data_IF_631263540490
#
_entry.id   IF_631263540490
#
_cell.length_a   1.000
_cell.length_b   1.000
_cell.length_c   1.000
_cell.angle_alpha   90.00
_cell.angle_beta   90.00
_cell.angle_gamma   90.00
#
_symmetry.space_group_name_H-M   'P 1'
#
loop_
_entity.id
_entity.type
_entity.pdbx_description
1 polymer ?
#
# COMPACT_ATOMS: atom_id res chain seq x y z
N UNK A 1 -3.66 -16.16 -20.40
CA UNK A 1 -3.97 -15.60 -19.62
C UNK A 1 -4.13 -16.64 -18.24
N UNK A 2 -3.20 -16.14 -17.01
CA UNK A 2 -3.56 -17.15 -15.80
C UNK A 2 -4.79 -16.36 -14.83
N UNK A 3 -4.91 -16.89 -14.02
CA UNK A 3 -5.78 -16.51 -13.06
C UNK A 3 -4.81 -15.93 -11.47
N UNK A 4 -5.63 -14.61 -11.52
CA UNK A 4 -4.59 -13.61 -10.29
C UNK A 4 -5.40 -13.68 -9.20
N UNK A 5 -4.43 -14.48 -7.77
CA UNK A 5 -5.04 -14.59 -6.13
C UNK A 5 -5.43 -13.11 -5.87
N UNK A 6 -6.44 -12.71 -5.38
CA UNK A 6 -7.07 -11.86 -4.75
C UNK A 6 -6.16 -10.99 -3.84
N UNK A 7 -5.70 -9.58 -4.13
CA UNK A 7 -4.55 -9.26 -3.50
C UNK A 7 -4.75 -9.18 -1.79
N UNK A 8 -5.73 -8.95 -0.98
CA UNK A 8 -5.99 -8.88 -0.27
C UNK A 8 -5.49 -9.82 0.38
N UNK A 9 -6.56 -10.98 -0.26
CA UNK A 9 -6.68 -12.51 0.51
C UNK A 9 -5.27 -12.89 1.08
N UNK A 10 -4.59 -12.91 -0.55
CA UNK A 10 -2.78 -13.11 -0.43
C UNK A 10 -2.19 -12.31 1.44
N UNK A 11 -2.41 -11.75 1.50
CA UNK A 11 -2.23 -10.57 2.85
C UNK A 11 -2.92 -10.36 4.08
N UNK A 12 -3.73 -11.16 3.63
CA UNK A 12 -4.32 -11.68 5.27
C UNK A 12 -3.45 -12.21 6.77
N UNK A 13 -3.34 -12.32 7.72
CA UNK A 13 -2.70 -12.55 8.96
C UNK A 13 -1.56 -11.74 8.60
N UNK A 14 -0.65 -11.57 7.54
CA UNK A 14 0.57 -10.34 7.61
C UNK A 14 -0.26 -9.30 7.27
N UNK A 15 -0.05 -8.18 6.31
CA UNK A 15 -0.10 -6.98 6.24
C UNK A 15 -1.65 -6.25 6.62
N UNK A 16 -2.59 -7.38 6.07
CA UNK A 16 -4.02 -7.12 5.69
C UNK A 16 -4.51 -7.20 7.21
N UNK A 17 -5.44 -6.85 8.01
CA UNK A 17 -6.19 -7.66 9.33
C UNK A 17 -7.68 -7.90 8.33
N UNK A 18 -8.26 -8.64 9.82
CA UNK A 18 -9.71 -8.82 9.18
C UNK A 18 -10.84 -8.07 9.32
N UNK A 19 -11.63 -7.84 8.90
CA UNK A 19 -12.72 -6.46 8.69
C UNK A 19 -13.63 -7.58 10.05
N UNK A 20 -13.87 -8.17 10.13
CA UNK A 20 -14.97 -8.67 10.50
C UNK A 20 -13.26 -9.31 12.15
N UNK A 21 -14.26 -9.53 13.41
CA UNK A 21 -12.71 -9.46 14.28
C UNK A 21 -13.59 -10.42 15.78
N UNK A 22 -14.17 -11.68 15.69
CA UNK A 22 -14.94 -11.87 17.04
C UNK A 22 -14.79 -13.60 17.10
N UNK A 23 -15.26 -14.18 17.73
CA UNK A 23 -14.97 -15.47 18.11
C UNK A 23 -16.06 -16.16 18.87
N UNK A 24 -16.63 -17.46 18.17
CA UNK A 24 -18.20 -18.33 18.51
C UNK A 24 -17.76 -19.68 18.23
N UNK A 25 -18.36 -20.03 18.75
CA UNK A 25 -18.23 -21.68 18.65
C UNK A 25 -19.16 -22.15 17.32
N UNK A 26 -18.24 -23.73 17.05
CA UNK A 26 -19.02 -24.17 15.45
C UNK A 26 -20.43 -24.13 15.04
N UNK A 27 -21.01 -24.28 16.07
CA UNK A 27 -22.55 -24.31 16.08
C UNK A 27 -22.94 -23.31 16.05
N UNK A 28 -23.09 -21.37 16.17
CA UNK A 28 -23.61 -20.46 15.93
C UNK A 28 -22.63 -19.83 15.10
N UNK A 29 -21.23 -20.53 14.67
CA UNK A 29 -20.47 -19.51 13.57
C UNK A 29 -21.36 -19.16 12.31
N UNK A 30 -21.88 -20.07 11.54
CA UNK A 30 -23.03 -19.73 10.56
C UNK A 30 -24.22 -18.72 10.69
N UNK A 31 -24.90 -18.95 11.72
CA UNK A 31 -25.79 -17.60 12.21
C UNK A 31 -24.63 -16.10 12.19
N UNK A 32 -24.04 -16.13 13.29
CA UNK A 32 -22.98 -15.47 13.18
C UNK A 32 -22.78 -14.64 11.96
N UNK A 33 -22.47 -15.64 11.27
CA UNK A 33 -21.61 -14.80 9.54
C UNK A 33 -22.85 -14.50 8.61
N UNK A 34 -23.86 -15.07 8.94
CA UNK A 34 -25.19 -14.18 8.10
C UNK A 34 -25.57 -13.33 8.42
N UNK A 35 -25.78 -13.08 9.67
CA UNK A 35 -26.30 -11.66 10.48
C UNK A 35 -25.02 -10.89 10.03
N UNK A 36 -23.55 -11.11 10.08
CA UNK A 36 -22.86 -10.06 9.76
C UNK A 36 -22.39 -9.62 8.32
N UNK A 37 -23.17 -10.09 7.73
CA UNK A 37 -23.68 -10.09 6.24
C UNK A 37 -24.43 -9.26 5.69
N UNK A 38 -25.55 -9.48 6.79
CA UNK A 38 -26.97 -8.94 6.52
C UNK A 38 -26.49 -7.28 7.15
N UNK A 39 -25.70 -7.14 8.22
CA UNK A 39 -25.49 -5.69 8.49
C UNK A 39 -24.71 -5.37 7.60
N UNK A 40 -23.42 -5.52 6.63
CA UNK A 40 -22.95 -4.88 5.49
C UNK A 40 -23.77 -4.98 4.81
N UNK A 41 -24.64 -5.83 4.46
CA UNK A 41 -25.30 -5.62 3.32
C UNK A 41 -26.32 -4.57 3.27
N UNK A 42 -26.93 -4.29 4.37
CA UNK A 42 -27.83 -3.17 4.69
C UNK A 42 -27.43 -1.36 5.12
N UNK A 43 -25.86 -1.82 5.53
CA UNK A 43 -25.16 -0.38 5.64
C UNK A 43 -24.60 -0.10 4.21
N UNK A 44 -24.38 -0.92 3.00
CA UNK A 44 -23.73 -0.66 1.82
C UNK A 44 -25.35 -0.41 1.20
N UNK A 45 -26.49 -0.75 1.30
CA UNK A 45 -27.64 -0.20 0.75
C UNK A 45 -27.79 1.16 1.00
N UNK A 46 -28.29 1.32 2.40
CA UNK A 46 -28.89 2.82 2.93
C UNK A 46 -28.09 3.68 2.46
N UNK A 47 -26.63 3.68 2.35
CA UNK A 47 -25.31 4.55 2.03
C UNK A 47 -24.68 4.43 1.13
N UNK A 48 -25.22 3.90 -0.29
CA UNK A 48 -24.59 3.70 -1.08
C UNK A 48 -24.28 4.93 -1.91
N UNK A 49 -24.62 6.28 -1.63
CA UNK A 49 -23.77 7.75 -2.07
C UNK A 49 -23.08 8.07 -1.24
N UNK A 50 -22.32 7.46 -0.20
CA UNK A 50 -21.99 8.12 0.74
C UNK A 50 -21.08 8.49 1.59
N UNK A 51 -20.01 7.17 0.11
CA UNK A 51 -18.26 7.31 0.05
C UNK A 51 -17.85 6.75 1.22
N UNK A 52 -18.87 5.18 1.68
CA UNK A 52 -18.21 4.38 2.85
C UNK A 52 -16.84 3.65 2.11
N UNK A 53 -15.59 4.13 2.81
CA UNK A 53 -14.82 3.11 2.55
C UNK A 53 -14.82 1.74 2.98
N UNK A 54 -14.74 1.05 4.49
CA UNK A 54 -14.62 -0.01 5.12
C UNK A 54 -15.52 -0.14 6.24
N UNK A 55 -16.17 -1.06 6.42
CA UNK A 55 -16.87 -1.31 7.46
C UNK A 55 -16.11 -2.75 8.43
N UNK A 56 -16.24 -2.34 9.71
CA UNK A 56 -15.28 -3.22 10.64
C UNK A 56 -16.41 -3.41 11.79
N UNK A 57 -16.37 -5.02 11.70
CA UNK A 57 -17.41 -5.60 12.82
C UNK A 57 -16.63 -6.18 13.98
N UNK A 58 -16.60 -5.72 15.37
CA UNK A 58 -16.19 -6.53 16.48
C UNK A 58 -17.57 -6.98 17.54
N UNK A 59 -17.39 -8.12 17.26
CA UNK A 59 -17.94 -8.26 18.58
C UNK A 59 -17.55 -9.11 19.66
N UNK A 60 -17.68 -8.75 21.02
CA UNK A 60 -17.49 -8.93 22.13
C UNK A 60 -19.06 -9.19 23.20
N UNK A 61 -18.56 -9.97 24.41
CA UNK A 61 -19.55 -10.84 24.78
C UNK A 61 -20.91 -10.25 24.86
N UNK A 62 -20.88 -9.03 25.22
CA UNK A 62 -22.34 -8.47 25.61
C UNK A 62 -22.36 -7.44 24.41
N UNK A 63 -21.82 -7.41 23.46
CA UNK A 63 -22.16 -5.91 22.32
C UNK A 63 -21.39 -6.14 21.32
N UNK A 64 -22.09 -5.72 20.17
CA UNK A 64 -21.42 -5.44 18.43
C UNK A 64 -20.98 -4.09 18.72
N UNK A 65 -19.49 -3.91 18.55
CA UNK A 65 -19.11 -2.78 18.07
C UNK A 65 -19.14 -2.79 16.56
N UNK A 66 -19.77 -1.93 15.85
CA UNK A 66 -19.43 -1.41 14.62
C UNK A 66 -18.58 -0.11 14.05
N UNK A 67 -17.77 -0.32 13.08
CA UNK A 67 -16.81 0.98 13.01
C UNK A 67 -17.11 1.18 11.60
N UNK A 68 -17.67 2.46 10.76
CA UNK A 68 -17.67 2.69 9.46
C UNK A 68 -16.97 3.95 9.05
N UNK A 69 -15.59 3.77 8.21
CA UNK A 69 -14.40 4.44 7.94
C UNK A 69 -15.01 4.88 6.53
N UNK A 70 -15.60 6.73 6.59
CA UNK A 70 -16.15 7.34 5.72
C UNK A 70 -15.62 8.56 5.18
N UNK A 71 -15.68 9.03 3.99
CA UNK A 71 -15.13 9.97 3.52
C UNK A 71 -16.22 11.31 3.80
N UNK A 72 -17.22 11.31 4.62
CA UNK A 72 -18.45 12.16 4.30
C UNK A 72 -19.01 11.39 6.23
N UNK A 73 -18.72 11.86 6.69
CA UNK A 73 -19.11 11.47 8.34
C UNK A 73 -20.49 11.86 8.76
N UNK A 74 -20.52 13.66 8.09
CA UNK A 74 -21.85 14.29 8.53
C UNK A 74 -22.94 13.75 7.76
N UNK A 75 -22.56 13.07 6.90
CA UNK A 75 -24.30 12.65 5.91
C UNK A 75 -24.35 11.22 6.41
N UNK A 76 -23.19 10.27 7.15
CA UNK A 76 -23.41 9.36 7.74
C UNK A 76 -24.29 9.43 9.59
N UNK A 77 -24.25 10.34 10.46
CA UNK A 77 -24.34 10.87 11.25
C UNK A 77 -25.28 11.86 11.38
N UNK A 78 -26.02 12.71 10.13
CA UNK A 78 -26.78 13.53 10.31
C UNK A 78 -26.41 14.94 11.32
N UNK A 79 -27.69 15.47 10.91
CA UNK A 79 -27.43 17.12 11.55
C UNK A 79 -27.74 17.06 13.26
N UNK A 80 -28.11 15.73 13.83
CA UNK A 80 -28.24 15.65 15.39
C UNK A 80 -27.95 14.31 15.23
N UNK A 81 -27.62 13.55 14.70
CA UNK A 81 -27.48 12.22 15.05
C UNK A 81 -28.37 11.22 15.07
N UNK A 82 -29.53 11.83 14.65
CA UNK A 82 -31.12 11.22 13.99
C UNK A 82 -31.18 10.09 13.13
N UNK A 83 -29.90 10.15 12.14
CA UNK A 83 -29.56 9.27 11.27
C UNK A 83 -28.94 7.82 11.81
N UNK A 84 -28.04 8.21 12.82
CA UNK A 84 -27.48 7.17 13.61
C UNK A 84 -28.20 6.64 14.46
N UNK A 85 -29.37 7.57 15.07
CA UNK A 85 -30.80 7.13 15.94
C UNK A 85 -30.86 5.88 15.19
N UNK A 86 -31.52 6.61 13.87
CA UNK A 86 -32.79 5.70 13.25
C UNK A 86 -31.76 4.08 12.35
N UNK A 87 -30.45 4.22 12.25
CA UNK A 87 -29.35 3.15 11.80
C UNK A 87 -29.57 2.01 12.96
N UNK A 88 -29.16 2.66 14.19
CA UNK A 88 -29.43 1.71 15.05
C UNK A 88 -30.35 0.90 15.89
N UNK A 89 -31.59 1.44 15.50
CA UNK A 89 -33.01 0.99 15.44
C UNK A 89 -33.57 -0.08 14.58
N UNK A 90 -33.00 0.38 13.25
CA UNK A 90 -32.77 -0.55 12.31
C UNK A 90 -32.03 -1.87 12.11
N UNK A 91 -30.83 -1.60 12.73
CA UNK A 91 -30.11 -2.64 13.31
C UNK A 91 -30.30 -4.00 14.14
N UNK A 92 -31.17 -3.40 14.89
CA UNK A 92 -31.67 -4.24 16.33
C UNK A 92 -33.04 -4.45 15.70
N UNK A 93 -33.49 -4.12 14.39
CA UNK A 93 -34.43 -5.50 13.95
C UNK A 93 -33.89 -6.62 12.69
N UNK A 94 -32.49 -6.65 12.57
CA UNK A 94 -31.48 -7.69 11.44
C UNK A 94 -31.35 -8.28 12.90
N UNK A 95 -30.70 -7.99 13.74
CA UNK A 95 -29.74 -8.45 14.60
C UNK A 95 -30.75 -8.87 16.13
N UNK A 96 -30.09 -10.16 16.83
CA UNK A 96 -31.30 -10.74 17.59
C UNK A 96 -30.78 -9.69 18.92
N UNK A 97 -32.48 -10.05 19.86
CA UNK A 97 -32.75 -8.87 20.38
C UNK A 97 -31.48 -8.57 21.72
N UNK A 98 -30.37 -9.17 22.00
CA UNK A 98 -30.20 -9.28 22.97
C UNK A 98 -29.01 -8.82 23.18
N UNK A 99 -28.77 -8.56 22.06
CA UNK A 99 -26.96 -7.45 21.64
C UNK A 99 -26.85 -6.04 21.92
N UNK A 100 -26.04 -5.37 22.35
CA UNK A 100 -26.09 -4.12 22.58
C UNK A 100 -25.14 -3.34 21.51
N UNK A 101 -25.45 -2.60 20.51
CA UNK A 101 -25.22 -2.56 19.34
C UNK A 101 -24.15 -0.89 18.88
N UNK A 102 -23.14 -0.42 19.29
CA UNK A 102 -22.26 0.59 19.37
C UNK A 102 -21.62 1.03 18.13
N UNK A 103 -22.58 1.76 17.48
CA UNK A 103 -22.28 2.26 15.68
C UNK A 103 -20.68 3.32 16.30
N UNK A 104 -19.59 3.53 15.97
CA UNK A 104 -18.82 4.72 15.39
C UNK A 104 -18.32 4.83 13.92
N UNK A 105 -18.12 6.11 13.51
CA UNK A 105 -18.32 6.34 12.60
C UNK A 105 -16.89 7.40 12.18
N UNK A 106 -16.03 6.75 11.93
CA UNK A 106 -14.20 7.31 11.48
C UNK A 106 -14.12 8.38 10.33
N UNK A 107 -13.64 9.34 10.26
CA UNK A 107 -13.07 9.89 8.64
C UNK A 107 -12.26 9.30 8.20
N UNK A 108 -11.84 9.63 7.13
CA UNK A 108 -10.74 9.29 6.36
C UNK A 108 -10.29 10.40 5.58
N UNK A 109 -9.39 11.22 6.37
CA UNK A 109 -8.48 12.23 6.28
C UNK A 109 -8.22 12.49 4.68
N UNK A 110 -7.99 11.40 3.53
CA UNK A 110 -7.70 11.66 2.17
C UNK A 110 -8.46 10.94 1.55
N UNK A 111 -9.74 10.87 1.16
CA UNK A 111 -10.86 10.39 -0.30
C UNK A 111 -9.95 9.82 -1.45
N UNK A 112 -9.39 10.60 -1.91
CA UNK A 112 -8.15 10.67 -3.03
C UNK A 112 -6.98 9.15 -2.62
N UNK A 113 -6.85 8.83 -1.54
CA UNK A 113 -6.16 8.06 -1.44
C UNK A 113 -6.48 6.37 -1.16
N UNK A 114 -7.38 6.70 -1.22
CA UNK A 114 -8.22 4.86 -0.57
C UNK A 114 -8.97 4.54 -1.94
N UNK A 115 -8.44 3.29 -1.87
CA UNK A 115 -9.17 2.32 -3.31
C UNK A 115 -10.77 2.22 -3.16
N UNK A 116 -11.25 2.04 -2.63
CA UNK A 116 -13.00 2.18 -2.21
C UNK A 116 -13.37 3.06 -2.76
N UNK A 117 -13.00 4.14 -1.90
CA UNK A 117 -13.51 5.59 -2.67
C UNK A 117 -13.23 6.16 -3.74
N UNK A 118 -12.13 5.55 -4.67
CA UNK A 118 -11.68 5.87 -5.77
C UNK A 118 -12.45 5.47 -6.94
N UNK A 119 -12.58 4.12 -6.48
CA UNK A 119 -13.46 3.50 -7.15
C UNK A 119 -14.71 3.56 -7.91
N UNK A 120 -14.97 3.96 -6.54
CA UNK A 120 -17.07 4.64 -6.39
C UNK A 120 -16.65 5.73 -7.27
N UNK A 121 -15.67 6.62 -6.68
CA UNK A 121 -15.88 7.95 -7.58
C UNK A 121 -15.66 7.57 -9.47
N UNK A 122 -15.06 6.68 -9.83
CA UNK A 122 -14.70 6.03 -11.08
C UNK A 122 -16.25 5.21 -11.59
N UNK A 123 -16.56 4.61 -10.55
CA UNK A 123 -18.38 3.94 -11.18
C UNK A 123 -19.16 5.40 -11.50
N UNK A 124 -19.42 6.39 -10.41
CA UNK A 124 -20.13 6.99 -10.98
C UNK A 124 -20.26 8.04 -12.02
N UNK A 125 -18.65 8.43 -12.22
CA UNK A 125 -18.16 8.92 -13.62
C UNK A 125 -18.54 8.04 -14.89
N UNK A 126 -18.34 6.94 -14.72
CA UNK A 126 -18.93 5.89 -15.73
C UNK A 126 -20.20 5.53 -16.25
N UNK A 127 -21.08 6.05 -15.23
CA UNK A 127 -22.60 5.98 -14.91
C UNK A 127 -23.36 7.63 -15.43
N UNK A 128 -22.51 8.32 -15.16
CA UNK A 128 -22.69 9.89 -16.36
C UNK A 128 -22.22 9.67 -17.39
N UNK A 129 -22.04 8.57 -18.26
CA UNK A 129 -21.83 8.16 -19.40
C UNK A 129 -19.96 9.33 -20.13
N UNK A 130 -19.27 9.62 -18.91
CA UNK A 130 -18.32 10.13 -19.23
C UNK A 130 -17.54 9.00 -20.07
N UNK A 131 -16.03 9.52 -21.31
CA UNK A 131 -15.20 8.69 -21.52
C UNK A 131 -14.56 8.21 -20.50
N UNK A 132 -14.48 6.73 -20.97
CA UNK A 132 -13.47 6.21 -19.74
C UNK A 132 -12.07 6.50 -19.54
N UNK A 133 -11.32 7.03 -21.07
CA UNK A 133 -9.86 7.32 -20.78
C UNK A 133 -9.75 8.78 -20.08
N UNK A 134 -10.68 9.37 -20.18
CA UNK A 134 -10.87 10.88 -19.33
C UNK A 134 -11.02 10.40 -18.01
N UNK A 135 -11.98 9.88 -17.41
CA UNK A 135 -11.81 9.02 -16.29
C UNK A 135 -10.52 8.59 -15.44
N UNK A 136 -9.91 7.94 -15.99
CA UNK A 136 -8.83 7.26 -16.15
C UNK A 136 -7.62 8.12 -15.56
N UNK A 137 -7.42 9.20 -16.48
CA UNK A 137 -6.32 10.56 -16.77
C UNK A 137 -6.76 11.27 -14.99
N UNK A 138 -7.96 11.50 -15.16
CA UNK A 138 -8.74 12.00 -13.97
C UNK A 138 -8.39 11.27 -12.46
N UNK A 139 -8.53 10.24 -12.62
CA UNK A 139 -8.33 9.28 -11.09
C UNK A 139 -6.80 9.00 -10.88
N UNK A 140 -6.15 8.81 -11.91
CA UNK A 140 -4.95 9.44 -12.05
C UNK A 140 -3.90 10.58 -11.34
N UNK A 141 -4.18 11.48 -11.94
CA UNK A 141 -4.38 12.98 -11.64
C UNK A 141 -4.84 13.53 -10.19
N UNK A 142 -5.95 12.64 -9.80
CA UNK A 142 -6.69 13.13 -8.04
C UNK A 142 -5.41 12.16 -7.30
N UNK A 143 -5.34 11.14 -7.48
CA UNK A 143 -4.05 10.13 -6.81
C UNK A 143 -2.82 9.92 -6.64
N UNK A 144 -2.22 11.04 -7.52
CA UNK A 144 -0.88 11.76 -8.07
C UNK A 144 -0.58 12.53 -6.41
N UNK A 145 -1.76 13.50 -6.44
CA UNK A 145 -1.76 14.74 -5.41
C UNK A 145 -2.05 14.45 -4.11
N UNK A 146 -1.96 13.11 -3.84
CA UNK A 146 -1.60 11.97 -3.17
C UNK A 146 -0.33 11.47 -2.60
N UNK A 147 0.36 11.25 -2.08
CA UNK A 147 1.42 9.98 -1.39
C UNK A 147 1.73 8.82 -2.11
N UNK A 148 1.03 8.22 -3.11
CA UNK A 148 0.51 7.33 -3.41
C UNK A 148 2.01 6.47 -4.18
N UNK A 149 2.83 5.66 -4.06
CA UNK A 149 3.80 5.29 -4.82
C UNK A 149 3.75 4.49 -6.41
N UNK A 150 2.32 4.17 -6.09
CA UNK A 150 1.74 3.28 -7.49
C UNK A 150 0.55 2.82 -7.21
N UNK A 151 -0.23 2.89 -8.81
CA UNK A 151 -1.72 2.83 -9.14
C UNK A 151 -1.61 1.64 -10.02
N UNK A 152 -2.38 1.01 -9.80
CA UNK A 152 -2.90 0.14 -11.42
C UNK A 152 -4.60 0.27 -11.44
N UNK A 153 -5.03 1.15 -12.28
CA UNK A 153 -6.70 1.24 -12.69
C UNK A 153 -6.94 -0.11 -13.82
N UNK A 154 -8.28 -0.86 -13.61
CA UNK A 154 -8.18 -2.12 -14.74
C UNK A 154 -9.75 -1.47 -14.53
N UNK A 155 -10.85 -1.10 -15.69
CA UNK A 155 -12.04 -1.03 -16.44
C UNK A 155 -12.15 -2.03 -17.45
N UNK A 156 -12.98 -3.25 -17.48
CA UNK A 156 -13.48 -4.14 -18.32
C UNK A 156 -15.01 -4.12 -18.57
N UNK A 157 -15.33 -4.05 -19.37
CA UNK A 157 -16.39 -4.90 -20.23
C UNK A 157 -17.00 -3.68 -21.50
N UNK A 158 -18.30 -3.33 -22.12
CA UNK A 158 -18.62 -2.71 -22.93
C UNK A 158 -17.82 -1.21 -22.90
N UNK A 159 -17.23 -1.32 -23.07
CA UNK A 159 -16.55 0.67 -23.06
C UNK A 159 -17.02 1.11 -24.09
N UNK A 160 -17.56 2.39 -23.35
CA UNK A 160 -18.17 3.07 -24.46
C UNK A 160 -18.86 3.09 -25.84
N UNK A 161 -19.94 1.82 -25.15
CA UNK A 161 -20.99 1.07 -25.76
C UNK A 161 -20.78 0.52 -26.89
N UNK A 162 -19.12 -0.34 -26.94
CA UNK A 162 -18.89 -0.98 -28.10
C UNK A 162 -19.67 -2.61 -27.86
N UNK A 163 -19.71 -2.89 -29.39
CA UNK A 163 -20.53 -4.30 -29.43
C UNK A 163 -19.81 -5.59 -28.49
N UNK A 164 -18.18 -5.55 -28.71
CA UNK A 164 -17.27 -6.33 -27.83
C UNK A 164 -16.62 -5.67 -26.54
N UNK A 165 -16.64 -6.71 -25.45
CA UNK A 165 -16.49 -6.34 -24.42
C UNK A 165 -14.55 -6.25 -24.71
N UNK A 166 -14.09 -5.47 -24.04
CA UNK A 166 -12.82 -5.40 -23.48
C UNK A 166 -12.29 -4.51 -22.62
N UNK A 167 -10.97 -5.41 -21.70
CA UNK A 167 -10.42 -4.60 -20.70
C UNK A 167 -9.15 -3.65 -21.16
N UNK A 168 -9.07 -2.28 -20.39
CA UNK A 168 -7.95 -1.47 -20.31
C UNK A 168 -7.71 -1.01 -19.09
N UNK A 169 -6.77 -0.74 -19.33
CA UNK A 169 -6.34 -0.57 -18.06
C UNK A 169 -4.44 0.16 -18.11
N UNK A 170 -4.58 1.25 -17.15
CA UNK A 170 -3.30 1.83 -16.57
C UNK A 170 -2.84 1.84 -15.66
N UNK A 171 -1.64 1.42 -15.18
CA UNK A 171 -0.74 1.14 -14.48
C UNK A 171 0.40 2.48 -14.33
N UNK A 172 0.70 3.16 -13.17
CA UNK A 172 1.34 4.00 -13.19
C UNK A 172 1.84 4.04 -11.83
N UNK A 173 3.58 4.53 -11.52
CA UNK A 173 4.50 4.34 -10.42
C UNK A 173 4.55 2.54 -10.86
N UNK A 174 4.44 1.74 -8.94
CA UNK A 174 5.06 0.63 -8.84
C UNK A 174 3.91 -0.13 -8.57
N UNK A 175 3.70 -1.63 -8.74
CA UNK A 175 2.45 -2.44 -8.13
C UNK A 175 3.12 -3.97 -8.34
N UNK A 176 3.71 -4.09 -6.99
CA UNK A 176 4.31 -5.73 -7.18
C UNK A 176 3.50 -6.50 -6.32
N UNK A 177 2.55 -7.14 -7.10
CA UNK A 177 1.54 -7.97 -6.35
C UNK A 177 1.73 -9.22 -5.88
N UNK A 178 3.31 -9.50 -6.35
CA UNK A 178 3.91 -10.66 -5.61
C UNK A 178 4.26 -10.51 -4.38
N UNK A 179 4.73 -9.50 -3.99
CA UNK A 179 5.58 -9.29 -2.51
C UNK A 179 4.72 -8.72 -1.41
N UNK A 180 4.62 -9.63 -0.72
CA UNK A 180 3.80 -10.23 0.51
C UNK A 180 3.95 -9.09 1.58
N UNK A 181 5.28 -8.33 1.48
CA UNK A 181 5.51 -6.99 2.33
C UNK A 181 4.74 -6.11 2.00
N UNK A 182 4.51 -6.14 0.77
CA UNK A 182 3.85 -4.61 0.15
C UNK A 182 2.63 -4.68 0.78
N UNK A 183 2.17 -3.03 1.19
CA UNK A 183 0.91 -3.15 1.95
C UNK A 183 -0.05 -2.29 0.63
N UNK A 184 -0.47 -3.16 0.19
CA UNK A 184 -1.74 -2.89 -1.08
C UNK A 184 -3.32 -3.07 -0.61
N UNK A 185 -3.64 -1.69 -1.21
CA UNK A 185 -5.06 -1.45 -0.82
C UNK A 185 -6.05 -2.22 -2.36
N UNK A 186 -7.05 -3.01 -2.12
CA UNK A 186 -7.60 -3.29 -3.49
C UNK A 186 -9.05 -3.08 -3.61
N UNK A 187 -9.71 -2.74 -4.48
CA UNK A 187 -11.49 -2.28 -4.56
C UNK A 187 -11.66 -3.11 -5.55
N UNK A 188 -12.86 -3.65 -6.07
CA UNK A 188 -13.49 -3.90 -7.43
C UNK A 188 -14.81 -4.00 -6.75
N UNK A 189 -15.39 -2.51 -7.71
CA UNK A 189 -16.92 -1.93 -8.01
C UNK A 189 -17.31 -2.12 -9.24
N UNK A 190 -18.52 -3.04 -9.59
CA UNK A 190 -19.49 -3.12 -10.68
C UNK A 190 -20.14 -1.13 -10.76
N UNK A 191 -20.31 -0.96 -12.35
CA UNK A 191 -20.97 0.12 -12.97
C UNK A 191 -22.01 -0.76 -13.20
N UNK A 192 -23.21 0.08 -13.08
CA UNK A 192 -23.94 -0.40 -14.19
C UNK A 192 -24.51 0.95 -15.00
N UNK A 193 -24.15 0.09 -16.45
CA UNK A 193 -24.79 1.55 -17.78
C UNK A 193 -25.74 0.81 -18.39
N UNK A 194 -26.31 1.55 -18.96
CA UNK A 194 -27.37 1.37 -20.20
C UNK A 194 -26.98 0.38 -20.99
N UNK A 195 -25.74 0.11 -21.28
CA UNK A 195 -25.36 -1.11 -22.50
C UNK A 195 -24.51 -2.05 -21.74
N UNK A 196 -25.22 -2.44 -20.25
CA UNK A 196 -24.36 -2.87 -19.75
C UNK A 196 -23.72 -3.14 -18.09
N UNK A 197 -23.06 -3.92 -17.45
CA UNK A 197 -21.92 -3.74 -16.39
C UNK A 197 -20.67 -3.76 -16.97
N UNK A 198 -20.13 -2.58 -16.16
CA UNK A 198 -18.73 -2.60 -16.21
C UNK A 198 -18.50 -2.87 -15.24
N UNK A 199 -17.12 -3.76 -15.15
CA UNK A 199 -16.24 -3.59 -13.84
C UNK A 199 -14.82 -3.08 -13.72
N UNK A 200 -14.82 -2.73 -12.59
CA UNK A 200 -13.37 -1.22 -12.06
C UNK A 200 -12.76 -2.20 -10.88
N UNK A 201 -11.41 -2.64 -11.33
CA UNK A 201 -10.71 -3.04 -10.34
C UNK A 201 -9.29 -1.39 -10.27
N UNK A 202 -9.69 -1.26 -8.93
CA UNK A 202 -8.20 -0.91 -8.45
C UNK A 202 -7.42 -1.51 -7.22
N UNK A 203 -5.74 -0.95 -7.99
CA UNK A 203 -4.91 -1.47 -6.65
C UNK A 203 -4.33 -0.35 -6.63
N UNK A 204 -3.90 0.22 -5.21
CA UNK A 204 -2.89 1.08 -4.45
C UNK A 204 -1.62 0.58 -3.81
N UNK A 205 -0.60 1.06 -3.94
CA UNK A 205 0.23 0.40 -3.18
C UNK A 205 0.73 1.49 -2.09
N UNK A 206 1.02 1.51 -0.43
CA UNK A 206 1.20 2.13 0.57
C UNK A 206 3.11 1.57 0.76
N UNK A 207 3.75 2.36 0.61
CA UNK A 207 5.37 2.60 1.02
C UNK A 207 5.72 1.04 1.89
N UNK A 208 6.85 0.51 0.49
CA UNK A 208 7.48 0.00 1.65
C UNK A 208 8.53 0.30 2.92
N UNK A 209 7.77 -0.55 4.17
CA UNK A 209 8.46 0.11 5.15
C UNK A 209 8.50 -1.29 6.07
N UNK A 210 9.30 -1.35 6.49
CA UNK A 210 9.71 -2.54 8.25
C UNK A 210 8.37 -2.58 8.87
N UNK A 211 7.78 -3.67 8.57
CA UNK A 211 6.20 -4.03 9.13
C UNK A 211 6.13 -4.38 10.88
N UNK A 212 7.16 -5.23 11.48
CA UNK A 212 7.30 -4.69 12.49
C UNK A 212 9.12 -4.53 13.20
N UNK A 213 8.99 -3.97 13.89
CA UNK A 213 10.30 -4.14 14.41
C UNK A 213 10.52 -4.16 16.18
N UNK A 214 11.61 -4.93 16.51
CA UNK A 214 11.38 -5.35 17.96
C UNK A 214 11.47 -3.94 18.83
N UNK A 215 12.22 -2.85 18.72
CA UNK A 215 11.85 -1.62 19.06
C UNK A 215 11.65 -0.45 17.76
N UNK A 216 10.57 -0.04 18.41
CA UNK A 216 10.02 1.45 17.84
C UNK A 216 10.65 2.65 17.79
N UNK A 217 12.11 2.84 18.87
CA UNK A 217 12.28 3.74 18.61
C UNK A 217 13.91 3.35 19.59
N UNK A 218 14.49 2.83 18.17
CA UNK A 218 15.74 2.44 18.67
C UNK A 218 16.98 3.27 18.85
N UNK A 219 18.18 2.83 19.42
CA UNK A 219 19.36 3.82 19.93
C UNK A 219 19.95 3.88 18.70
N UNK A 220 20.58 5.06 18.03
CA UNK A 220 21.15 5.70 17.05
C UNK A 220 22.21 4.48 16.77
N UNK A 221 22.65 4.78 15.62
CA UNK A 221 23.85 3.01 15.34
C UNK A 221 25.08 4.07 15.28
N UNK A 222 25.88 2.96 15.66
CA UNK A 222 27.13 3.64 15.60
C UNK A 222 27.86 3.26 13.83
N UNK A 223 28.31 4.95 13.56
CA UNK A 223 28.62 4.94 11.80
C UNK A 223 29.96 4.70 11.80
N UNK A 224 31.12 4.39 12.93
CA UNK A 224 32.38 3.81 13.29
C UNK A 224 32.82 2.63 12.85
N UNK A 225 33.62 2.39 11.89
CA UNK A 225 34.32 0.99 11.80
C UNK A 225 34.30 0.41 10.25
N UNK A 226 34.70 -0.47 9.95
CA UNK A 226 34.55 -0.87 8.53
C UNK A 226 33.30 -1.83 8.55
N UNK A 227 32.96 -2.17 7.78
CA UNK A 227 31.86 -3.30 7.29
C UNK A 227 32.40 -4.84 7.24
N UNK A 228 31.61 -5.52 8.70
CA UNK A 228 32.33 -6.92 8.92
C UNK A 228 31.31 -8.03 8.03
N UNK A 229 30.08 -7.39 7.63
CA UNK A 229 28.89 -8.64 6.80
C UNK A 229 28.51 -7.55 5.80
N UNK A 230 28.55 -8.27 4.77
CA UNK A 230 27.61 -7.75 3.17
C UNK A 230 28.80 -6.83 2.69
N UNK A 231 30.18 -7.24 2.54
CA UNK A 231 31.18 -6.30 2.27
C UNK A 231 31.45 -7.42 0.52
N UNK A 232 31.11 -8.81 0.45
CA UNK A 232 31.44 -9.08 -0.61
C UNK A 232 30.50 -9.51 -1.46
N UNK A 233 30.51 -9.76 -3.03
CA UNK A 233 29.32 -9.89 -3.66
C UNK A 233 29.15 -11.62 -3.63
N UNK A 234 27.94 -11.76 -3.58
CA UNK A 234 27.46 -13.23 -3.37
C UNK A 234 26.58 -13.21 -4.83
N UNK A 235 25.68 -12.66 -4.97
CA UNK A 235 24.61 -12.88 -5.91
C UNK A 235 25.17 -12.06 -7.92
N UNK A 236 26.08 -11.11 -7.69
CA UNK A 236 25.89 -10.32 -8.87
C UNK A 236 27.59 -10.75 -9.25
N UNK A 237 27.74 -10.24 -10.30
CA UNK A 237 28.98 -10.14 -10.72
C UNK A 237 29.78 -8.73 -10.73
N UNK A 238 28.83 -7.53 -10.61
CA UNK A 238 29.51 -6.35 -10.24
C UNK A 238 28.71 -5.81 -9.14
N UNK A 239 28.75 -4.89 -8.74
CA UNK A 239 28.45 -3.93 -7.29
C UNK A 239 28.77 -2.77 -6.74
N UNK A 240 28.16 -2.14 -6.10
CA UNK A 240 28.29 -0.90 -5.98
C UNK A 240 28.96 -0.87 -4.43
N UNK A 241 30.18 -0.96 -4.10
CA UNK A 241 30.58 -0.99 -2.53
C UNK A 241 30.60 0.84 -1.91
N UNK A 242 30.53 0.63 -0.41
CA UNK A 242 30.69 1.81 0.10
C UNK A 242 31.95 2.51 0.77
N UNK A 243 32.36 3.40 -0.17
CA UNK A 243 33.98 4.04 0.73
C UNK A 243 33.49 4.27 2.14
N UNK A 244 32.61 5.44 2.27
CA UNK A 244 32.10 6.33 3.09
C UNK A 244 30.73 5.77 4.59
N UNK A 245 30.79 6.37 5.57
CA UNK A 245 29.68 5.58 6.15
C UNK A 245 28.58 6.62 6.27
N UNK A 246 27.12 6.30 6.01
CA UNK A 246 26.39 6.77 5.49
C UNK A 246 24.74 6.27 6.62
N UNK A 247 24.07 7.33 7.19
CA UNK A 247 22.48 6.93 6.93
C UNK A 247 21.72 6.54 5.63
N UNK A 248 21.62 5.28 5.01
CA UNK A 248 20.88 5.62 4.12
C UNK A 248 19.61 6.07 3.57
N UNK A 249 18.56 6.23 3.41
CA UNK A 249 17.50 6.63 3.38
C UNK A 249 16.75 5.79 2.27
N UNK A 250 15.58 5.42 2.75
CA UNK A 250 14.96 4.74 1.94
C UNK A 250 14.54 5.30 0.17
N UNK A 251 14.89 6.58 0.37
CA UNK A 251 14.58 7.55 -0.73
C UNK A 251 15.73 7.36 -1.96
N UNK A 252 16.99 7.33 -1.00
CA UNK A 252 17.91 7.00 -1.72
C UNK A 252 18.12 5.97 -2.48
N UNK A 253 18.25 4.56 -1.51
CA UNK A 253 18.21 3.61 -2.13
C UNK A 253 17.62 3.25 -3.26
N UNK A 254 15.97 3.85 -3.46
CA UNK A 254 15.49 3.70 -4.34
C UNK A 254 15.66 4.54 -5.82
N UNK A 255 16.06 5.70 -5.49
CA UNK A 255 16.54 6.70 -6.83
C UNK A 255 17.83 5.92 -7.31
N UNK A 256 18.80 5.53 -6.79
CA UNK A 256 19.69 4.20 -7.02
C UNK A 256 19.30 3.69 -7.77
N UNK A 257 18.19 2.83 -7.22
CA UNK A 257 17.46 1.32 -7.93
C UNK A 257 17.37 1.70 -9.30
N UNK A 258 16.44 3.13 -9.37
CA UNK A 258 15.49 3.72 -10.67
C UNK A 258 16.67 3.76 -11.40
N UNK A 259 17.95 4.38 -11.50
CA UNK A 259 19.22 4.57 -12.30
C UNK A 259 19.24 3.27 -12.54
N UNK A 260 19.96 1.98 -11.77
CA UNK A 260 20.24 0.87 -12.35
C UNK A 260 19.88 0.28 -13.20
N UNK A 261 18.29 0.49 -13.16
CA UNK A 261 17.12 -0.23 -13.82
C UNK A 261 17.11 0.00 -14.81
N UNK A 262 17.06 1.34 -15.68
CA UNK A 262 17.06 2.10 -16.50
C UNK A 262 18.08 0.94 -17.64
N UNK A 263 19.13 1.05 -17.23
CA UNK A 263 19.98 0.13 -17.64
C UNK A 263 20.23 -0.78 -18.13
N UNK A 264 20.05 -1.89 -16.90
CA UNK A 264 19.71 -3.43 -17.20
C UNK A 264 18.45 -3.85 -17.86
N UNK A 265 17.51 -3.38 -17.88
CA UNK A 265 16.26 -3.38 -19.10
C UNK A 265 15.47 -4.96 -18.70
N UNK A 266 15.50 -5.76 -19.75
CA UNK A 266 14.55 -6.86 -19.41
C UNK A 266 15.67 -8.20 -19.00
N UNK A 267 17.30 -8.05 -19.24
CA UNK A 267 18.53 -9.00 -19.56
C UNK A 267 18.42 -9.32 -17.89
N UNK A 268 19.19 -7.95 -17.52
CA UNK A 268 19.83 -8.48 -16.05
C UNK A 268 19.43 -8.50 -14.87
N UNK A 269 19.75 -8.88 -13.89
CA UNK A 269 19.33 -8.85 -12.28
C UNK A 269 19.95 -7.93 -11.71
N UNK A 270 19.22 -7.37 -10.89
CA UNK A 270 19.54 -6.57 -9.54
C UNK A 270 19.21 -6.80 -8.42
N UNK A 271 19.89 -6.73 -7.60
CA UNK A 271 20.09 -7.27 -5.98
C UNK A 271 20.31 -6.10 -5.17
N UNK A 272 19.09 -5.95 -4.17
CA UNK A 272 19.40 -4.67 -3.30
C UNK A 272 19.81 -5.22 -1.95
N UNK A 273 21.06 -5.05 -1.46
CA UNK A 273 21.87 -5.66 -0.49
C UNK A 273 21.64 -5.38 0.74
N UNK A 274 20.75 -3.60 0.87
CA UNK A 274 20.49 -2.36 2.00
C UNK A 274 19.24 -3.15 1.95
N UNK A 275 18.72 -2.99 2.97
CA UNK A 275 17.07 -2.65 3.50
C UNK A 275 17.28 -1.87 5.02
N UNK A 276 16.43 -0.17 4.45
CA UNK A 276 16.16 0.24 5.66
C UNK A 276 15.08 0.06 6.64
N UNK A 277 16.02 -0.67 7.88
CA UNK A 277 15.73 -0.87 9.07
C UNK A 277 15.71 -0.14 9.75
N UNK A 278 16.16 0.89 10.13
CA UNK A 278 16.46 1.44 10.85
C UNK A 278 15.39 2.91 11.21
N UNK A 279 14.94 2.80 12.52
CA UNK A 279 13.64 3.86 12.35
C UNK A 279 15.18 5.92 13.11
N UNK A 280 14.40 6.74 12.17
CA UNK A 280 14.72 7.94 12.39
C UNK A 280 14.02 8.81 13.59
N UNK A 281 14.30 8.86 14.49
CA UNK A 281 12.85 10.08 15.78
C UNK A 281 13.49 11.63 14.97
N UNK A 282 12.17 12.18 15.07
CA UNK A 282 12.02 13.64 15.02
C UNK A 282 11.69 14.11 16.35
N UNK A 283 11.76 15.56 16.77
CA UNK A 283 11.53 16.33 17.63
C UNK A 283 11.45 17.40 16.88
N UNK A 284 9.85 17.72 17.24
CA UNK A 284 9.72 19.53 16.78
C UNK A 284 11.20 20.17 17.66
N UNK A 285 11.95 21.86 16.54
CA UNK A 285 12.51 22.16 17.28
C UNK A 285 11.80 23.09 18.38
N UNK A 286 12.60 23.77 19.15
CA UNK A 286 12.25 24.43 20.74
C UNK A 286 11.63 23.43 21.69
N UNK A 287 11.38 22.05 21.40
CA UNK A 287 10.90 20.99 22.27
C UNK A 287 11.81 21.06 23.77
N UNK A 288 11.30 21.12 24.93
CA UNK A 288 11.98 20.96 26.45
C UNK A 288 12.83 19.56 26.45
N UNK A 289 14.06 20.33 26.89
CA UNK A 289 14.42 18.68 27.39
C UNK A 289 14.40 18.04 28.25
N UNK A 290 14.40 16.39 28.45
CA UNK A 290 13.63 15.40 29.48
C UNK A 290 12.78 14.53 28.66
N UNK A 291 11.80 14.96 27.80
CA UNK A 291 10.99 14.08 27.20
C UNK A 291 11.36 12.76 26.72
N UNK A 292 12.18 12.33 25.97
CA UNK A 292 13.25 10.61 25.81
C UNK A 292 12.85 11.53 24.19
N UNK A 293 12.58 9.88 23.47
CA UNK A 293 12.87 10.20 21.76
C UNK A 293 11.42 10.66 21.07
N UNK A 294 11.40 11.64 20.03
CA UNK A 294 10.18 11.60 19.31
C UNK A 294 9.75 10.45 18.18
N UNK A 295 8.79 10.59 17.42
CA UNK A 295 7.90 9.82 16.86
C UNK A 295 8.96 9.50 15.38
N UNK A 296 9.12 8.29 15.50
CA UNK A 296 9.92 7.96 14.21
C UNK A 296 9.51 8.42 12.82
N UNK A 297 10.25 9.08 11.77
CA UNK A 297 9.57 9.92 11.02
C UNK A 297 10.17 9.08 9.82
N UNK A 298 11.10 8.48 9.26
CA UNK A 298 11.64 7.49 8.19
C UNK A 298 12.57 6.56 8.85
N UNK A 299 12.64 5.71 7.61
CA UNK A 299 13.94 4.60 8.09
C UNK A 299 14.98 4.75 6.81
N UNK A 300 16.16 4.76 7.63
CA UNK A 300 17.23 4.47 7.24
C UNK A 300 18.32 3.56 7.37
N UNK A 301 19.29 2.77 6.43
CA UNK A 301 19.78 1.68 7.15
C UNK A 301 21.27 2.20 7.18
N UNK A 302 22.12 1.77 7.77
CA UNK A 302 23.30 2.08 8.44
C UNK A 302 23.98 1.25 7.59
N UNK A 303 24.96 2.42 7.26
CA UNK A 303 25.97 1.91 6.49
C UNK A 303 27.55 2.11 6.44
N UNK A 304 28.31 0.90 6.78
CA UNK A 304 29.37 1.01 7.45
C UNK A 304 30.49 1.12 5.30
N UNK A 305 31.62 1.71 5.75
CA UNK A 305 32.36 1.80 4.83
C UNK A 305 32.72 -0.10 4.78
N UNK A 306 33.13 -0.63 3.11
CA UNK A 306 32.91 -1.66 2.32
C UNK A 306 31.87 -2.39 2.28
N UNK A 307 31.25 -1.85 2.95
CA UNK A 307 29.59 -2.32 2.42
C UNK A 307 28.97 -2.48 0.96
N UNK A 308 28.88 -3.50 0.16
CA UNK A 308 27.97 -3.55 -0.59
C UNK A 308 26.08 -3.65 -1.15
N UNK A 309 25.97 -2.59 -1.48
CA UNK A 309 24.69 -1.81 -1.47
C UNK A 309 23.94 -2.84 -2.61
N UNK A 310 24.55 -2.14 -4.08
CA UNK A 310 23.41 -3.26 -4.90
C UNK A 310 24.97 -4.50 -5.76
N UNK A 311 23.83 -5.21 -6.74
CA UNK A 311 24.59 -5.95 -7.23
C UNK A 311 23.82 -6.59 -8.34
N UNK A 312 24.87 -6.18 -9.59
CA UNK A 312 24.06 -6.98 -11.11
C UNK A 312 24.56 -7.92 -11.58
N UNK A 313 23.91 -8.48 -12.44
CA UNK A 313 24.13 -9.91 -13.27
C UNK A 313 23.85 -9.65 -14.58
N UNK A 314 24.46 -10.65 -15.27
CA UNK A 314 24.00 -10.56 -16.71
C UNK A 314 23.70 -9.11 -17.70
N UNK A 315 25.24 -8.21 -17.34
CA UNK A 315 24.97 -7.15 -17.55
C UNK A 315 26.32 -7.39 -18.41
N UNK A 316 26.86 -6.81 -19.42
CA UNK A 316 28.35 -6.66 -20.50
C UNK A 316 28.73 -5.32 -19.58
N UNK A 317 30.81 -5.45 -19.48
CA UNK A 317 30.96 -4.97 -18.32
C UNK A 317 31.18 -3.34 -18.99
N UNK A 318 30.97 -2.60 -19.78
CA UNK A 318 30.85 -1.11 -20.58
C UNK A 318 29.45 -0.72 -19.93
N UNK A 319 28.79 -1.46 -19.53
CA UNK A 319 27.25 -1.13 -19.57
C UNK A 319 27.09 -1.34 -17.96
N UNK A 320 27.84 -1.91 -17.16
CA UNK A 320 27.61 -2.23 -16.06
C UNK A 320 28.55 -0.81 -15.12
N UNK A 321 29.58 -0.50 -15.82
CA UNK A 321 30.54 0.67 -15.30
C UNK A 321 29.79 1.57 -15.53
N UNK A 322 29.15 2.09 -16.42
CA UNK A 322 28.45 3.48 -17.21
C UNK A 322 27.27 3.52 -15.80
N UNK A 323 26.24 2.62 -15.89
CA UNK A 323 24.98 2.41 -14.70
C UNK A 323 25.70 2.49 -13.30
N UNK A 324 26.75 1.75 -12.78
CA UNK A 324 27.48 2.31 -11.21
C UNK A 324 27.76 3.67 -11.37
N UNK A 325 28.60 4.32 -12.42
CA UNK A 325 28.41 5.71 -12.61
C UNK A 325 27.40 6.62 -12.13
N UNK A 326 26.50 5.94 -12.91
CA UNK A 326 25.33 6.60 -13.17
C UNK A 326 24.60 7.18 -11.61
N UNK A 327 24.45 5.79 -11.32
CA UNK A 327 24.42 5.56 -9.60
C UNK A 327 24.97 5.97 -8.91
N UNK A 328 26.14 6.32 -8.65
CA UNK A 328 26.46 6.92 -7.57
C UNK A 328 26.35 8.10 -7.23
N UNK A 329 26.13 9.20 -8.66
CA UNK A 329 25.68 9.93 -8.46
C UNK A 329 24.64 10.26 -7.16
N UNK A 330 23.82 9.09 -7.24
CA UNK A 330 22.13 9.27 -6.17
C UNK A 330 22.07 9.10 -4.82
N UNK A 331 23.87 8.56 -4.72
CA UNK A 331 23.92 8.17 -3.10
C UNK A 331 24.43 9.41 -2.54
N UNK A 332 24.57 9.85 -0.83
CA UNK A 332 24.90 10.61 -0.59
C UNK A 332 26.42 10.45 -0.02
N UNK A 333 27.41 9.69 -0.56
CA UNK A 333 28.71 8.70 -0.14
C UNK A 333 29.51 8.65 -1.85
N UNK A 334 31.07 8.52 -1.32
CA UNK A 334 31.72 7.78 -2.65
C UNK A 334 31.77 6.72 -2.27
N UNK A 335 31.54 6.24 -3.47
CA UNK A 335 31.39 4.78 -3.92
C UNK A 335 32.38 4.18 -4.43
N UNK A 336 32.79 2.63 -4.19
CA UNK A 336 33.60 1.68 -5.64
C UNK A 336 33.11 0.93 -6.08
N UNK A 337 33.01 0.51 -7.69
CA UNK A 337 32.78 -0.86 -8.58
C UNK A 337 33.64 -2.12 -7.64
N UNK A 338 32.95 -2.62 -7.46
CA UNK A 338 33.79 -4.12 -7.18
C UNK A 338 33.53 -5.17 -8.29
N UNK A 339 34.01 -6.13 -8.71
CA UNK A 339 33.51 -6.72 -10.07
C UNK A 339 34.58 -8.72 -9.14
N UNK A 340 33.62 -9.54 -9.48
CA UNK A 340 34.15 -11.20 -9.17
C UNK A 340 34.88 -11.86 -10.35
N UNK A 341 35.08 -11.29 -11.70
CA UNK A 341 35.18 -11.73 -12.72
C UNK A 341 36.66 -11.87 -12.71
N UNK A 342 37.49 -12.82 -12.19
CA UNK A 342 38.85 -12.56 -12.76
C UNK A 342 38.97 -12.02 -13.93
N UNK A 343 39.82 -10.88 -13.77
CA UNK A 343 40.59 -10.80 -15.32
C UNK A 343 41.48 -11.80 -15.97
N UNK A 344 41.21 -12.23 -16.98
CA UNK A 344 41.62 -13.11 -17.23
C UNK A 344 40.74 -13.74 -18.62
N UNK A 345 40.60 -13.46 -19.75
CA UNK A 345 40.45 -13.48 -21.49
C UNK A 345 40.40 -12.94 -22.43
#
# INVERSE_FOLDING_TARGET
>A
MGQKIHPLAFRLGITQKYKSVWFYENKEYSDILEEDHKIRHFIENKFKLNGISKIYIFRKANQIEIKIESSKPGLVVGRSGNNLELLRREMYKIVAPTEKIRISVIEVMQPDADASLISEFVVQQLEKRIAFRRIMRQTINKAQRTNIKGIKIQISGRLNGAEIARTEWIREGRVPLQTLRANIDYAYKKAQTSYGILGVKFIKIIMLIPKKTKFRKQHRGRLSGKACRGNTLIFGDYGIQALEPVWLTSRQIEATRRTLVRYIRKTGKLWIRVFPDKPVTFRAAETRMGGGKGSPEYWVSVIKPGHVLFELKGIPKDLAIEAIKNASYKLPIKTKLISNLLEGE
#
